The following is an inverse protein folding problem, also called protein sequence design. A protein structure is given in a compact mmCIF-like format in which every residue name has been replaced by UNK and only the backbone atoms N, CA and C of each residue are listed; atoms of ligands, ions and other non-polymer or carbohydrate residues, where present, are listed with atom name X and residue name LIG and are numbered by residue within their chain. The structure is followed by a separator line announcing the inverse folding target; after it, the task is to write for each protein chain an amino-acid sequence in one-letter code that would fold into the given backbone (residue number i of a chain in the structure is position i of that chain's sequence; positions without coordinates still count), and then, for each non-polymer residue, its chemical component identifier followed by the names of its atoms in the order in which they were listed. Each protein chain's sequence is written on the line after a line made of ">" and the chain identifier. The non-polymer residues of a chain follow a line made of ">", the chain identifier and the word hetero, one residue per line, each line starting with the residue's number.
data_IF_380178659876
#
_entry.id   IF_380178659876
#
_cell.length_a   1.000
_cell.length_b   1.000
_cell.length_c   1.000
_cell.angle_alpha   90.00
_cell.angle_beta   90.00
_cell.angle_gamma   90.00
#
_symmetry.space_group_name_H-M   'P 1'
#
loop_
_entity.id
_entity.type
_entity.pdbx_description
1 polymer ?
#
# COMPACT_ATOMS: atom_id res chain seq x y z
N UNK A 1 17.43 32.01 25.83
CA UNK A 1 17.47 33.59 26.50
C UNK A 1 16.41 33.48 26.99
N UNK A 2 15.48 33.94 28.17
CA UNK A 2 14.21 35.09 27.95
C UNK A 2 13.22 33.78 28.56
N UNK A 3 12.60 33.09 29.74
CA UNK A 3 11.41 32.94 30.27
C UNK A 3 11.19 32.60 31.75
N UNK A 4 11.17 33.48 32.19
CA UNK A 4 11.07 33.05 34.29
C UNK A 4 10.50 34.52 33.93
N UNK A 5 9.30 34.61 34.76
CA UNK A 5 8.93 35.37 35.57
C UNK A 5 7.11 35.81 35.18
N UNK A 6 6.41 34.56 35.16
CA UNK A 6 4.88 34.82 35.37
C UNK A 6 4.29 34.07 36.16
N UNK A 7 5.15 33.01 37.33
CA UNK A 7 4.23 32.63 37.85
C UNK A 7 4.29 32.84 39.26
N UNK A 8 4.76 34.20 39.55
CA UNK A 8 4.64 34.65 41.09
C UNK A 8 3.62 35.64 40.59
N UNK A 9 3.20 36.12 40.00
CA UNK A 9 1.83 36.86 40.10
C UNK A 9 0.38 36.40 40.35
N UNK A 10 0.59 34.95 40.11
CA UNK A 10 -0.54 34.69 40.57
C UNK A 10 -1.26 34.15 41.89
N UNK A 11 -0.12 33.87 42.72
CA UNK A 11 -0.45 33.65 44.05
C UNK A 11 -0.81 34.93 45.35
N UNK A 12 -0.23 36.49 44.32
CA UNK A 12 -0.66 37.43 44.84
C UNK A 12 -2.08 37.97 44.98
N UNK A 13 -2.86 37.06 44.07
CA UNK A 13 -4.72 37.68 43.58
C UNK A 13 -5.28 36.74 44.58
N UNK A 14 -4.88 35.83 45.49
CA UNK A 14 -5.69 34.58 46.07
C UNK A 14 -5.40 34.74 47.49
N UNK A 15 -5.00 36.01 48.05
CA UNK A 15 -4.98 36.25 49.49
C UNK A 15 -5.96 36.89 50.44
N UNK A 16 -7.29 35.94 50.21
CA UNK A 16 -8.49 37.01 50.72
C UNK A 16 -9.62 36.27 51.22
N UNK A 17 -10.07 35.05 51.37
CA UNK A 17 -10.47 34.27 51.67
C UNK A 17 -10.72 33.78 53.77
N UNK A 18 -11.07 34.54 53.99
CA UNK A 18 -11.71 34.52 55.49
C UNK A 18 -12.61 33.29 55.86
N UNK A 19 -12.00 31.94 56.08
CA UNK A 19 -12.84 30.60 56.82
C UNK A 19 -14.07 31.65 57.62
N UNK A 20 -15.38 31.59 57.34
CA UNK A 20 -16.94 31.70 58.10
C UNK A 20 -16.53 30.17 59.00
N UNK A 21 -15.91 30.25 60.44
CA UNK A 21 -16.34 29.46 61.36
C UNK A 21 -18.21 29.83 61.63
N UNK A 22 -18.45 28.75 61.41
CA UNK A 22 -19.73 28.92 62.38
C UNK A 22 -20.22 27.40 61.86
N UNK A 23 -19.98 26.72 63.19
CA UNK A 23 -20.32 25.37 63.03
C UNK A 23 -22.32 25.47 63.53
N UNK A 24 -22.29 23.82 62.90
CA UNK A 24 -24.04 23.59 63.25
C UNK A 24 -24.23 23.99 64.72
N UNK A 25 -25.30 24.89 65.39
CA UNK A 25 -26.00 24.83 66.49
C UNK A 25 -26.59 23.36 66.43
N UNK A 26 -26.15 22.45 67.15
CA UNK A 26 -26.94 21.84 67.40
C UNK A 26 -28.30 21.83 68.49
N UNK A 27 -29.27 22.09 67.99
CA UNK A 27 -30.79 22.04 68.76
C UNK A 27 -31.23 21.05 69.46
N UNK A 28 -30.52 21.14 70.73
CA UNK A 28 -31.07 20.15 72.09
C UNK A 28 -32.27 20.40 71.76
N UNK A 29 -33.24 18.55 71.24
CA UNK A 29 -34.39 18.73 71.82
C UNK A 29 -34.61 18.25 73.37
N UNK A 30 -35.11 19.43 74.45
CA UNK A 30 -35.57 19.07 75.33
C UNK A 30 -37.03 18.36 75.55
N UNK A 31 -36.97 17.20 76.01
CA UNK A 31 -38.10 16.70 76.78
C UNK A 31 -38.59 16.53 78.31
N UNK A 32 -39.79 17.75 78.06
CA UNK A 32 -40.65 17.94 79.14
C UNK A 32 -41.92 17.95 79.19
N UNK A 33 -42.90 17.20 79.70
CA UNK A 33 -43.73 16.96 80.78
C UNK A 33 -44.46 17.23 81.33
N UNK A 34 -45.72 16.95 81.59
CA UNK A 34 -46.79 17.23 82.13
C UNK A 34 -47.66 17.91 82.83
N UNK A 35 -49.16 18.20 83.18
CA UNK A 35 -49.85 18.92 84.36
C UNK A 35 -49.91 20.07 83.78
N UNK A 36 -51.76 20.41 84.07
CA UNK A 36 -51.85 21.91 84.25
C UNK A 36 -53.52 21.82 83.83
N UNK A 37 -54.25 21.16 84.71
CA UNK A 37 -55.68 21.22 85.24
C UNK A 37 -56.21 22.41 85.45
N UNK A 38 -55.95 23.17 85.24
CA UNK A 38 -56.80 24.77 85.91
C UNK A 38 -58.56 24.51 85.23
N UNK A 39 -59.18 24.14 86.13
CA UNK A 39 -60.61 24.03 86.12
C UNK A 39 -61.11 25.51 86.77
N UNK A 40 -61.35 26.26 85.96
CA UNK A 40 -62.05 27.84 86.12
C UNK A 40 -63.12 28.24 85.43
N UNK A 41 -64.73 28.16 86.42
CA UNK A 41 -65.48 28.75 86.54
C UNK A 41 -66.21 29.48 85.67
N UNK A 42 -67.44 28.64 85.00
CA UNK A 42 -68.52 29.07 84.50
C UNK A 42 -68.92 30.41 85.73
N UNK A 43 -69.30 31.59 84.79
CA UNK A 43 -69.76 32.76 85.06
C UNK A 43 -71.32 32.86 83.42
N UNK A 44 -72.11 33.05 84.57
CA UNK A 44 -73.04 33.56 83.98
C UNK A 44 -73.52 34.68 83.05
N UNK A 45 -73.74 34.11 81.84
CA UNK A 45 -73.93 35.46 80.74
C UNK A 45 -75.04 35.99 80.72
N UNK A 46 -74.80 37.12 80.88
CA UNK A 46 -76.06 38.58 80.82
C UNK A 46 -77.02 38.63 79.92
N UNK A 47 -78.33 38.66 79.19
CA UNK A 47 -78.80 38.83 78.32
C UNK A 47 -78.54 39.44 77.21
N UNK A 48 -78.64 39.34 75.85
CA UNK A 48 -78.15 39.93 74.62
C UNK A 48 -79.19 40.86 74.33
N UNK A 49 -78.90 42.32 74.48
CA UNK A 49 -79.74 43.10 73.77
C UNK A 49 -79.61 43.14 72.09
N UNK A 50 -80.65 43.13 71.51
CA UNK A 50 -80.28 42.79 69.91
C UNK A 50 -79.50 44.12 69.55
N UNK A 51 -78.44 43.57 68.67
CA UNK A 51 -77.84 44.81 67.81
C UNK A 51 -78.47 45.56 67.03
N UNK A 52 -78.55 46.74 66.59
CA UNK A 52 -78.54 47.42 66.14
C UNK A 52 -78.60 47.01 64.74
N UNK A 53 -79.77 47.16 63.85
CA UNK A 53 -79.32 46.69 62.40
C UNK A 53 -78.63 47.59 61.39
N UNK A 54 -77.98 48.42 61.93
CA UNK A 54 -77.29 49.14 61.47
C UNK A 54 -75.36 48.81 61.73
N UNK A 55 -74.93 48.94 63.05
CA UNK A 55 -74.07 47.89 63.12
C UNK A 55 -73.53 46.92 62.39
N UNK A 56 -74.21 46.32 63.04
CA UNK A 56 -74.39 44.46 62.00
C UNK A 56 -74.41 44.51 60.33
N UNK A 57 -74.44 45.48 59.76
CA UNK A 57 -73.95 45.70 58.22
C UNK A 57 -73.11 46.35 58.06
N UNK A 58 -72.60 46.97 59.16
CA UNK A 58 -71.39 47.90 58.94
C UNK A 58 -70.12 46.97 59.41
N UNK A 59 -70.34 45.85 60.33
CA UNK A 59 -69.20 44.89 60.51
C UNK A 59 -69.24 43.53 59.55
N UNK A 60 -70.48 43.50 59.03
CA UNK A 60 -70.36 42.70 57.84
C UNK A 60 -70.13 43.08 56.05
N UNK A 61 -69.79 44.41 56.01
CA UNK A 61 -69.04 45.04 54.96
C UNK A 61 -67.64 45.00 55.06
N UNK A 62 -67.07 45.52 56.45
CA UNK A 62 -65.95 45.22 56.95
C UNK A 62 -65.56 43.89 57.03
N UNK A 63 -66.19 42.66 57.14
CA UNK A 63 -65.56 41.76 57.08
C UNK A 63 -65.38 40.60 55.83
N UNK A 64 -66.32 41.31 54.95
CA UNK A 64 -66.49 41.12 53.52
C UNK A 64 -65.20 41.79 52.86
N UNK A 65 -64.73 42.90 53.32
CA UNK A 65 -63.96 43.38 52.89
C UNK A 65 -62.12 43.04 52.83
N UNK A 66 -62.13 42.54 54.50
CA UNK A 66 -61.19 42.03 55.00
C UNK A 66 -60.81 40.65 53.86
N UNK A 67 -62.25 40.13 54.35
CA UNK A 67 -61.99 38.42 53.12
C UNK A 67 -61.60 38.39 52.12
N UNK A 68 -62.11 39.79 51.32
CA UNK A 68 -61.51 39.65 50.42
C UNK A 68 -59.61 40.31 49.98
N UNK A 69 -59.27 41.09 50.64
CA UNK A 69 -57.89 41.46 50.75
C UNK A 69 -57.50 40.45 51.20
N UNK A 70 -57.79 39.30 52.09
CA UNK A 70 -57.01 38.41 52.54
C UNK A 70 -57.03 37.30 51.21
N UNK A 71 -58.28 36.72 50.43
CA UNK A 71 -57.83 36.20 49.08
C UNK A 71 -57.03 36.89 48.54
N UNK A 72 -56.88 38.06 47.87
CA UNK A 72 -55.85 39.10 47.14
C UNK A 72 -54.77 38.62 47.96
N UNK A 73 -54.45 38.98 49.53
CA UNK A 73 -53.05 38.19 49.85
C UNK A 73 -52.42 36.93 49.75
N UNK A 74 -53.41 35.99 49.85
CA UNK A 74 -53.06 34.67 49.78
C UNK A 74 -52.96 33.99 48.06
N UNK A 75 -53.56 34.90 47.03
CA UNK A 75 -53.48 34.50 45.47
C UNK A 75 -51.81 35.34 45.82
N UNK A 76 -51.57 36.62 46.11
CA UNK A 76 -50.23 37.03 45.65
C UNK A 76 -49.20 36.08 46.51
N UNK A 77 -49.24 35.72 47.39
CA UNK A 77 -48.36 35.06 48.27
C UNK A 77 -48.22 33.52 47.13
N UNK A 78 -49.23 32.70 47.33
CA UNK A 78 -49.26 32.11 46.27
C UNK A 78 -48.28 32.05 44.70
N UNK A 79 -48.51 33.12 44.19
CA UNK A 79 -48.00 33.68 43.08
C UNK A 79 -46.37 33.80 43.73
N UNK A 80 -46.26 34.42 44.34
CA UNK A 80 -44.72 34.95 45.17
C UNK A 80 -44.03 33.49 44.88
N UNK A 81 -44.92 32.52 45.78
CA UNK A 81 -44.29 31.18 46.18
C UNK A 81 -43.74 29.86 44.64
N UNK A 82 -44.68 30.41 43.72
CA UNK A 82 -44.62 30.09 42.77
C UNK A 82 -43.42 30.56 41.63
N UNK A 83 -43.33 31.92 41.67
CA UNK A 83 -41.94 32.69 41.40
C UNK A 83 -40.50 32.36 41.68
N UNK A 84 -40.83 32.22 43.39
CA UNK A 84 -39.33 32.15 43.98
C UNK A 84 -39.28 29.98 43.55
N UNK A 85 -40.24 28.99 43.36
CA UNK A 85 -39.86 27.87 43.14
C UNK A 85 -39.42 28.07 41.52
N UNK A 86 -40.08 28.81 40.66
CA UNK A 86 -39.66 28.66 39.23
C UNK A 86 -37.97 29.59 39.27
N UNK A 87 -37.60 30.67 40.02
CA UNK A 87 -36.35 30.99 39.93
C UNK A 87 -35.23 30.24 40.59
N UNK A 88 -35.52 29.20 41.84
CA UNK A 88 -34.98 27.85 42.32
C UNK A 88 -34.70 27.13 41.62
N UNK A 89 -35.53 26.52 40.33
CA UNK A 89 -35.22 26.16 39.30
C UNK A 89 -34.35 26.56 38.48
N UNK A 90 -34.63 27.80 38.36
CA UNK A 90 -33.61 28.11 37.28
C UNK A 90 -32.06 28.32 37.71
N UNK A 91 -31.97 28.36 38.72
CA UNK A 91 -30.76 28.75 39.73
C UNK A 91 -29.95 27.47 39.83
N UNK A 92 -31.00 25.99 40.03
CA UNK A 92 -30.26 24.88 39.98
C UNK A 92 -29.57 24.10 38.23
N UNK A 93 -30.56 24.60 37.33
CA UNK A 93 -30.17 24.20 35.91
C UNK A 93 -28.90 25.06 35.62
N UNK A 94 -29.01 26.32 36.18
CA UNK A 94 -28.00 27.11 35.85
C UNK A 94 -26.57 26.79 36.34
N UNK A 95 -26.48 26.24 37.61
CA UNK A 95 -25.20 25.64 38.02
C UNK A 95 -25.20 24.04 37.69
N UNK A 96 -26.06 23.11 37.52
CA UNK A 96 -25.77 22.22 36.65
C UNK A 96 -25.21 22.28 35.43
N UNK A 97 -25.41 23.80 34.99
CA UNK A 97 -24.92 23.91 32.99
C UNK A 97 -23.50 24.16 33.38
N UNK A 98 -23.05 25.35 34.44
CA UNK A 98 -21.63 25.63 35.23
C UNK A 98 -21.04 24.46 35.29
N UNK A 99 -21.53 23.84 36.02
CA UNK A 99 -20.47 22.48 36.43
C UNK A 99 -19.90 21.34 34.99
N UNK A 100 -21.20 21.65 33.99
CA UNK A 100 -21.03 21.15 33.11
C UNK A 100 -19.73 21.72 31.81
N UNK A 101 -20.12 22.42 32.12
CA UNK A 101 -19.04 23.46 31.43
C UNK A 101 -17.56 23.38 32.16
N UNK A 102 -17.64 23.48 33.51
CA UNK A 102 -16.51 23.06 34.48
C UNK A 102 -15.33 21.83 33.13
N UNK A 103 -16.49 20.39 34.17
CA UNK A 103 -15.85 19.63 33.87
C UNK A 103 -15.39 19.42 32.28
N UNK A 104 -15.88 19.94 31.07
CA UNK A 104 -15.67 19.90 29.74
C UNK A 104 -14.40 20.91 29.24
N UNK A 105 -14.21 22.09 30.84
CA UNK A 105 -12.61 22.56 30.15
C UNK A 105 -11.69 21.79 30.86
N UNK A 106 -11.75 21.07 32.46
CA UNK A 106 -11.18 19.94 32.85
C UNK A 106 -10.53 18.61 31.87
N UNK A 107 -11.36 17.92 31.21
CA UNK A 107 -11.22 17.08 30.23
C UNK A 107 -10.68 17.45 28.67
N UNK A 108 -10.67 19.49 28.46
CA UNK A 108 -10.41 19.86 27.37
C UNK A 108 -8.52 20.10 27.89
N UNK A 109 -8.43 20.68 28.77
CA UNK A 109 -6.84 20.88 29.19
C UNK A 109 -6.14 19.28 29.44
N UNK A 110 -6.74 18.64 29.87
CA UNK A 110 -6.13 16.80 29.95
C UNK A 110 -6.12 16.77 28.21
N UNK A 111 -6.79 16.66 27.57
CA UNK A 111 -6.53 16.42 26.19
C UNK A 111 -5.33 17.21 25.43
N UNK A 112 -5.47 18.52 26.01
CA UNK A 112 -4.33 19.52 25.16
C UNK A 112 -2.78 19.02 25.54
N UNK A 113 -3.07 18.53 27.02
CA UNK A 113 -1.73 18.01 27.31
C UNK A 113 -1.02 16.74 27.35
N UNK A 114 -1.77 15.85 26.47
CA UNK A 114 -1.72 14.26 26.10
C UNK A 114 -1.37 14.98 24.39
N UNK A 115 -2.19 15.87 23.86
CA UNK A 115 -1.64 16.18 22.33
C UNK A 115 -0.32 17.17 22.32
N UNK A 116 0.27 17.75 23.26
CA UNK A 116 1.34 18.26 23.51
C UNK A 116 2.59 17.11 23.58
N UNK A 117 2.32 16.39 24.80
CA UNK A 117 3.06 14.76 24.96
C UNK A 117 3.38 14.47 23.75
N UNK A 118 2.16 14.33 23.11
CA UNK A 118 2.48 13.66 21.47
C UNK A 118 3.10 13.91 20.18
N UNK A 119 2.97 15.16 20.56
CA UNK A 119 3.67 16.00 19.86
C UNK A 119 5.40 15.63 19.82
N UNK A 120 5.79 16.19 21.49
CA UNK A 120 6.62 16.20 21.41
C UNK A 120 7.90 14.87 21.47
N UNK A 121 6.85 13.61 21.63
CA UNK A 121 7.48 12.64 21.26
C UNK A 121 7.46 11.95 19.63
N UNK A 122 6.49 12.47 18.86
CA UNK A 122 6.75 12.68 17.45
C UNK A 122 8.35 13.33 17.03
N UNK A 123 8.43 14.46 17.12
CA UNK A 123 9.59 15.11 17.21
C UNK A 123 11.04 14.70 17.75
N UNK A 124 10.98 14.04 18.88
CA UNK A 124 11.99 12.99 18.94
C UNK A 124 12.18 11.87 17.97
N UNK A 125 11.22 11.79 18.14
CA UNK A 125 11.66 10.23 16.89
C UNK A 125 11.78 11.04 15.44
N UNK A 126 11.13 11.67 14.88
CA UNK A 126 11.71 12.86 13.50
C UNK A 126 13.25 12.77 13.39
N UNK A 127 13.89 13.37 14.41
CA UNK A 127 15.38 13.83 14.97
C UNK A 127 16.14 12.60 15.08
N UNK A 128 15.79 11.75 15.42
CA UNK A 128 16.35 10.22 15.68
C UNK A 128 16.54 9.84 14.25
N UNK A 129 15.45 9.59 13.39
CA UNK A 129 15.39 9.38 11.89
C UNK A 129 16.07 10.03 11.28
N UNK A 130 16.39 11.14 11.63
CA UNK A 130 17.28 12.03 10.71
C UNK A 130 18.53 12.51 10.66
N UNK A 131 18.67 12.08 11.93
CA UNK A 131 19.91 11.62 12.68
C UNK A 131 20.70 10.22 12.26
N UNK A 132 19.79 9.43 12.10
CA UNK A 132 20.50 7.76 11.20
C UNK A 132 20.50 7.81 10.06
N UNK A 133 19.57 9.04 9.28
CA UNK A 133 19.84 9.23 7.56
C UNK A 133 21.11 10.13 7.47
N UNK A 134 21.31 11.03 8.40
CA UNK A 134 22.50 11.59 8.18
C UNK A 134 24.13 10.51 8.36
N UNK A 135 23.56 10.09 9.33
CA UNK A 135 24.91 8.72 9.84
C UNK A 135 25.08 7.82 8.60
N UNK A 136 23.65 7.38 7.95
CA UNK A 136 23.58 6.34 6.62
C UNK A 136 24.41 7.32 5.40
N UNK A 137 24.22 8.53 4.89
CA UNK A 137 24.63 9.09 3.93
C UNK A 137 26.29 9.60 4.29
N UNK A 138 26.61 10.00 5.48
CA UNK A 138 28.29 10.12 5.55
C UNK A 138 28.39 8.82 5.24
N UNK A 139 28.57 7.52 6.03
CA UNK A 139 28.93 6.48 5.69
C UNK A 139 28.84 5.76 4.24
N UNK A 140 27.81 6.55 3.35
CA UNK A 140 27.74 6.27 1.98
C UNK A 140 28.98 6.89 1.25
N UNK A 141 29.04 8.31 1.65
CA UNK A 141 29.95 9.63 1.32
C UNK A 141 31.59 8.37 1.57
N UNK A 142 31.84 7.98 2.89
CA UNK A 142 32.85 7.85 2.63
C UNK A 142 33.25 6.14 1.70
N UNK A 143 32.22 5.12 1.89
CA UNK A 143 32.21 4.32 1.11
C UNK A 143 32.68 4.98 -0.45
N UNK A 144 31.83 5.61 -1.19
CA UNK A 144 32.31 6.08 -2.47
C UNK A 144 33.65 6.70 -2.62
N UNK A 145 34.15 5.92 -2.49
CA UNK A 145 35.53 6.11 -3.27
C UNK A 145 35.27 6.45 -4.65
N UNK A 146 36.22 7.50 -5.22
CA UNK A 146 36.38 7.86 -6.50
C UNK A 146 36.84 6.97 -6.90
N UNK A 147 35.51 6.13 -8.15
CA UNK A 147 35.64 4.99 -8.96
C UNK A 147 36.68 5.81 -10.16
N UNK A 148 37.90 5.61 -9.99
CA UNK A 148 38.36 5.78 -11.43
C UNK A 148 38.27 4.67 -12.75
N UNK A 149 37.62 5.46 -13.70
CA UNK A 149 37.46 4.76 -14.66
C UNK A 149 39.19 3.78 -15.25
N UNK A 150 39.26 2.52 -14.93
CA UNK A 150 39.81 1.72 -15.80
C UNK A 150 41.56 2.50 -16.81
N UNK A 151 40.66 2.56 -17.74
CA UNK A 151 40.84 4.13 -18.66
C UNK A 151 41.85 5.16 -18.54
N UNK A 152 41.59 6.15 -17.29
CA UNK A 152 42.11 6.81 -16.44
C UNK A 152 43.64 6.20 -15.89
N UNK A 153 43.19 5.14 -15.10
CA UNK A 153 43.94 4.69 -14.35
C UNK A 153 45.54 3.94 -15.12
N UNK A 154 45.04 3.65 -16.47
CA UNK A 154 46.00 3.23 -17.62
C UNK A 154 46.76 4.44 -18.02
N UNK A 155 46.06 5.51 -18.63
CA UNK A 155 46.83 6.79 -19.08
C UNK A 155 47.53 7.30 -17.78
N UNK A 156 47.25 7.46 -16.46
CA UNK A 156 47.95 7.96 -15.59
C UNK A 156 49.31 7.24 -15.56
N UNK A 157 49.00 5.65 -15.68
CA UNK A 157 50.59 4.92 -16.00
C UNK A 157 51.66 5.29 -16.99
N UNK A 158 51.01 6.02 -17.68
CA UNK A 158 51.41 6.29 -19.33
C UNK A 158 51.11 5.81 -20.58
N UNK A 159 50.19 4.67 -20.62
CA UNK A 159 49.79 4.38 -21.09
C UNK A 159 49.42 5.02 -22.18
N UNK A 160 49.19 5.66 -23.80
CA UNK A 160 48.67 6.58 -24.78
C UNK A 160 47.27 6.44 -24.99
N UNK A 161 47.37 5.25 -25.96
CA UNK A 161 46.24 4.82 -26.67
C UNK A 161 45.27 3.35 -26.53
N UNK A 162 44.30 3.27 -26.92
CA UNK A 162 43.73 1.69 -26.78
C UNK A 162 44.36 0.10 -27.23
N UNK A 163 45.42 0.94 -28.59
CA UNK A 163 46.16 -0.26 -28.58
C UNK A 163 47.42 -0.90 -27.48
N UNK A 164 47.95 0.24 -27.18
CA UNK A 164 49.08 -0.20 -25.81
C UNK A 164 48.32 -0.28 -24.51
N UNK A 165 46.94 -0.06 -24.54
CA UNK A 165 46.24 -0.68 -23.20
C UNK A 165 45.64 -2.26 -23.68
N UNK A 166 45.11 -2.50 -24.88
CA UNK A 166 45.10 -3.73 -25.39
C UNK A 166 45.85 -4.86 -24.84
N UNK A 167 47.44 -4.69 -25.51
CA UNK A 167 48.89 -4.87 -24.99
C UNK A 167 48.92 -5.27 -23.98
N UNK A 168 48.93 -4.37 -22.89
CA UNK A 168 48.84 -4.43 -21.82
C UNK A 168 48.67 -5.78 -20.69
N UNK A 169 47.03 -5.35 -21.27
CA UNK A 169 45.85 -6.46 -21.07
C UNK A 169 46.47 -8.05 -20.95
N UNK A 170 46.62 -8.21 -22.59
CA UNK A 170 46.95 -9.58 -23.00
C UNK A 170 48.30 -9.93 -22.42
N UNK A 171 49.24 -9.44 -22.01
CA UNK A 171 50.54 -9.14 -21.59
C UNK A 171 50.26 -9.74 -19.83
N UNK A 172 49.53 -9.31 -19.01
CA UNK A 172 48.78 -9.63 -17.84
C UNK A 172 48.23 -11.00 -18.22
N UNK A 173 47.22 -11.26 -19.30
CA UNK A 173 46.80 -12.69 -19.26
C UNK A 173 47.91 -13.91 -19.18
N UNK A 174 48.90 -13.20 -20.01
CA UNK A 174 49.95 -14.32 -20.31
C UNK A 174 50.78 -14.45 -19.00
N UNK A 175 50.88 -13.48 -18.35
CA UNK A 175 51.18 -13.46 -16.86
C UNK A 175 50.35 -14.66 -15.90
N UNK A 176 49.92 -14.55 -15.89
CA UNK A 176 48.31 -15.30 -15.20
C UNK A 176 48.05 -14.44 -14.14
N UNK A 177 48.32 -13.23 -14.28
CA UNK A 177 47.35 -12.25 -13.13
C UNK A 177 45.96 -11.69 -13.42
N UNK A 178 45.34 -12.70 -14.23
CA UNK A 178 43.89 -12.15 -14.24
C UNK A 178 43.09 -12.12 -12.97
N UNK A 179 43.01 -12.75 -11.91
CA UNK A 179 42.36 -12.90 -10.69
C UNK A 179 43.05 -11.19 -10.10
N UNK A 180 44.41 -11.07 -9.60
CA UNK A 180 44.62 -9.82 -8.54
C UNK A 180 44.13 -8.96 -9.50
N UNK A 181 44.18 -8.97 -11.13
CA UNK A 181 43.62 -7.45 -11.72
C UNK A 181 42.09 -7.31 -11.46
N UNK A 182 41.35 -8.36 -11.52
CA UNK A 182 39.82 -8.45 -11.04
C UNK A 182 39.72 -8.15 -10.41
N UNK A 183 40.11 -8.21 -9.24
CA UNK A 183 39.72 -7.95 -8.00
C UNK A 183 40.32 -6.52 -7.40
N UNK A 184 40.96 -6.08 -8.15
CA UNK A 184 41.59 -4.62 -8.48
C UNK A 184 40.49 -3.63 -8.86
N UNK A 185 39.61 -3.92 -9.69
CA UNK A 185 38.28 -3.40 -10.46
C UNK A 185 37.25 -3.85 -9.48
N UNK A 186 36.58 -2.77 -9.52
CA UNK A 186 35.39 -2.43 -8.91
C UNK A 186 34.14 -1.81 -10.57
N UNK A 187 33.18 -2.71 -10.12
CA UNK A 187 32.16 -1.90 -11.37
C UNK A 187 31.12 -0.68 -10.60
N UNK A 188 31.33 0.40 -11.30
CA UNK A 188 30.60 0.89 -10.40
C UNK A 188 28.88 0.77 -10.95
N UNK A 189 28.43 0.31 -11.99
CA UNK A 189 26.68 -0.41 -11.96
C UNK A 189 27.59 -1.65 -12.42
N UNK A 190 27.12 -2.93 -11.55
CA UNK A 190 27.47 -4.57 -11.77
C UNK A 190 26.15 -4.84 -12.65
N UNK A 191 25.36 -3.92 -13.17
CA UNK A 191 24.07 -4.35 -14.08
C UNK A 191 24.71 -4.17 -15.55
N UNK A 192 24.82 -2.57 -15.78
CA UNK A 192 25.35 -2.27 -17.12
C UNK A 192 26.88 -3.12 -17.37
N UNK A 193 27.52 -3.47 -16.66
CA UNK A 193 28.90 -4.23 -17.13
C UNK A 193 27.73 -5.73 -17.47
N UNK A 194 27.06 -6.64 -16.94
CA UNK A 194 26.46 -7.66 -17.26
C UNK A 194 25.70 -7.39 -18.33
N UNK A 195 25.05 -6.89 -18.69
CA UNK A 195 24.32 -6.17 -19.67
C UNK A 195 25.01 -6.11 -20.95
N UNK A 196 26.11 -5.49 -20.91
CA UNK A 196 27.70 -5.28 -21.57
C UNK A 196 28.15 -6.69 -22.15
N UNK A 197 28.51 -7.51 -20.93
CA UNK A 197 28.87 -8.67 -21.48
C UNK A 197 28.29 -9.63 -21.93
N UNK A 198 26.76 -10.01 -21.51
CA UNK A 198 25.46 -10.14 -22.54
C UNK A 198 25.50 -10.29 -23.64
N UNK A 199 26.10 -8.70 -24.35
CA UNK A 199 25.79 -8.65 -25.64
C UNK A 199 27.49 -8.62 -26.34
N UNK A 200 28.62 -8.95 -25.99
CA UNK A 200 29.95 -9.01 -25.92
C UNK A 200 30.80 -9.72 -26.09
N UNK A 201 30.05 -10.89 -25.14
CA UNK A 201 30.64 -12.26 -24.88
C UNK A 201 29.47 -12.91 -24.88
N UNK A 202 29.82 -14.61 -25.96
CA UNK A 202 29.16 -15.64 -26.33
C UNK A 202 29.32 -17.18 -25.74
N UNK A 203 28.60 -17.59 -24.93
CA UNK A 203 28.93 -18.60 -24.24
C UNK A 203 28.22 -19.39 -25.11
N UNK A 204 29.25 -20.62 -25.52
CA UNK A 204 28.60 -21.51 -27.03
C UNK A 204 29.34 -22.67 -26.34
N UNK A 205 28.69 -23.65 -26.69
CA UNK A 205 28.93 -25.21 -26.62
C UNK A 205 29.41 -25.76 -28.40
N UNK A 206 30.31 -26.74 -28.53
CA UNK A 206 30.61 -27.20 -29.74
C UNK A 206 29.31 -28.28 -30.58
N UNK A 207 28.58 -27.77 -30.02
CA UNK A 207 27.22 -28.95 -30.85
C UNK A 207 27.25 -27.69 -31.76
N UNK A 208 26.56 -28.85 -32.94
CA UNK A 208 25.80 -28.25 -34.56
C UNK A 208 24.89 -27.33 -34.28
N UNK A 209 24.74 -25.89 -35.11
CA UNK A 209 23.37 -25.00 -34.57
C UNK A 209 23.96 -24.67 -33.77
N UNK A 210 24.81 -24.23 -33.02
CA UNK A 210 24.97 -23.37 -31.78
C UNK A 210 25.81 -22.26 -32.24
N UNK A 211 25.03 -21.38 -32.90
CA UNK A 211 25.22 -19.87 -33.62
C UNK A 211 25.82 -19.07 -32.50
N UNK A 212 27.19 -18.35 -32.68
CA UNK A 212 27.11 -16.79 -31.51
C UNK A 212 26.39 -15.64 -31.74
N UNK A 213 25.90 -14.66 -30.87
CA UNK A 213 25.84 -13.74 -31.30
C UNK A 213 26.74 -12.87 -31.91
N UNK A 214 26.47 -12.27 -33.49
CA UNK A 214 27.57 -11.61 -34.15
C UNK A 214 27.67 -10.54 -33.59
N UNK A 215 29.19 -10.49 -33.54
CA UNK A 215 29.97 -9.27 -33.49
C UNK A 215 30.67 -9.98 -31.70
N UNK A 216 29.74 -10.98 -30.88
CA UNK A 216 30.52 -11.16 -29.88
C UNK A 216 31.71 -12.35 -29.34
N UNK A 217 32.57 -12.11 -28.51
CA UNK A 217 34.11 -12.81 -28.43
C UNK A 217 32.89 -14.31 -28.13
N UNK A 218 33.37 -15.17 -28.90
CA UNK A 218 32.87 -16.75 -28.29
C UNK A 218 33.64 -17.37 -27.47
N UNK A 219 33.32 -17.93 -26.09
CA UNK A 219 33.74 -18.60 -25.32
C UNK A 219 33.76 -19.51 -25.38
N UNK A 220 33.93 -21.06 -25.73
CA UNK A 220 33.93 -22.63 -25.77
C UNK A 220 33.27 -22.96 -24.35
N UNK A 221 32.43 -23.29 -24.42
CA UNK A 221 31.70 -24.11 -22.71
C UNK A 221 31.16 -25.74 -22.96
N UNK A 222 30.62 -25.92 -22.06
CA UNK A 222 29.93 -27.29 -21.65
C UNK A 222 28.42 -27.07 -21.86
N UNK A 223 27.51 -27.89 -22.77
CA UNK A 223 26.34 -27.48 -23.27
C UNK A 223 25.52 -26.70 -22.20
N UNK A 224 25.77 -27.41 -21.04
CA UNK A 224 24.35 -26.87 -19.67
C UNK A 224 24.67 -25.50 -19.53
N UNK A 225 25.94 -24.81 -20.18
CA UNK A 225 26.30 -23.50 -19.70
C UNK A 225 26.24 -22.72 -21.05
N UNK A 226 25.65 -22.71 -22.32
CA UNK A 226 25.70 -22.77 -23.64
C UNK A 226 23.98 -22.09 -23.72
N UNK A 227 24.76 -20.28 -24.24
CA UNK A 227 23.35 -19.36 -23.76
C UNK A 227 22.48 -19.80 -25.11
N UNK A 228 22.71 -20.14 -26.21
CA UNK A 228 21.80 -20.62 -27.36
C UNK A 228 21.17 -21.87 -27.03
N UNK A 229 21.58 -22.99 -26.57
CA UNK A 229 21.03 -24.48 -25.97
C UNK A 229 20.52 -24.30 -24.68
N UNK A 230 21.47 -24.00 -24.01
CA UNK A 230 21.06 -24.50 -22.43
C UNK A 230 21.16 -25.81 -22.21
N UNK A 231 22.39 -26.76 -22.85
CA UNK A 231 21.87 -28.25 -22.62
C UNK A 231 21.12 -28.91 -23.18
N UNK A 232 19.66 -28.28 -23.95
CA UNK A 232 18.56 -28.70 -24.39
C UNK A 232 18.63 -29.17 -25.78
N UNK A 233 18.75 -30.25 -26.44
CA UNK A 233 18.18 -30.30 -27.98
C UNK A 233 17.30 -29.58 -28.30
N UNK A 234 16.21 -29.59 -27.90
CA UNK A 234 14.99 -28.92 -27.96
C UNK A 234 14.97 -27.57 -28.35
N UNK A 235 15.61 -26.72 -27.12
CA UNK A 235 16.12 -25.74 -27.58
C UNK A 235 17.13 -25.22 -28.58
N UNK A 236 18.07 -25.85 -29.04
CA UNK A 236 19.27 -26.02 -29.84
C UNK A 236 18.33 -26.06 -31.03
N UNK A 237 17.60 -27.04 -31.48
CA UNK A 237 16.69 -27.14 -32.61
C UNK A 237 15.77 -26.27 -32.73
N UNK A 238 14.69 -25.43 -31.85
CA UNK A 238 13.93 -24.05 -32.00
C UNK A 238 15.28 -23.21 -32.23
N UNK A 239 16.23 -22.91 -31.45
CA UNK A 239 17.05 -21.77 -32.09
C UNK A 239 17.90 -22.12 -33.52
N UNK A 240 17.97 -23.12 -34.54
CA UNK A 240 18.44 -23.35 -35.59
C UNK A 240 16.91 -23.44 -36.77
N UNK A 241 15.65 -23.62 -36.26
CA UNK A 241 14.70 -23.38 -37.11
C UNK A 241 14.16 -21.90 -37.35
N UNK A 242 14.52 -21.24 -35.80
CA UNK A 242 14.34 -20.19 -35.94
C UNK A 242 15.16 -19.62 -37.02
N UNK A 243 16.21 -19.08 -36.42
CA UNK A 243 17.44 -18.50 -37.90
C UNK A 243 17.17 -19.26 -38.98
N UNK A 244 16.78 -20.36 -39.50
CA UNK A 244 16.67 -20.93 -40.55
C UNK A 244 15.59 -20.00 -41.15
N UNK A 245 14.36 -20.23 -40.72
CA UNK A 245 13.15 -18.56 -41.07
C UNK A 245 13.48 -17.44 -41.20
N UNK A 246 14.20 -17.01 -40.48
CA UNK A 246 14.88 -15.73 -40.84
C UNK A 246 15.10 -15.13 -41.79
N UNK A 247 16.78 -16.49 -42.23
CA UNK A 247 17.48 -16.19 -43.33
C UNK A 247 16.34 -16.63 -44.66
N UNK A 248 15.60 -17.05 -44.31
CA UNK A 248 14.12 -17.74 -45.74
C UNK A 248 13.31 -16.77 -45.86
N UNK A 249 13.32 -15.99 -44.76
CA UNK A 249 12.68 -14.58 -44.75
C UNK A 249 10.97 -14.61 -44.50
N UNK A 250 10.83 -15.76 -43.71
CA UNK A 250 9.80 -16.67 -42.85
C UNK A 250 9.42 -15.52 -41.79
N UNK A 251 8.48 -15.07 -41.57
CA UNK A 251 7.88 -14.56 -40.17
C UNK A 251 7.03 -14.90 -39.54
N UNK A 252 5.98 -15.81 -39.83
CA UNK A 252 4.26 -16.03 -39.80
C UNK A 252 5.13 -17.65 -40.28
N UNK A 253 4.94 -18.35 -39.00
CA UNK A 253 4.81 -20.11 -39.07
C UNK A 253 3.30 -19.94 -38.47
N UNK A 254 3.05 -21.18 -38.80
CA UNK A 254 2.04 -21.95 -38.03
C UNK A 254 1.94 -23.58 -38.37
N UNK A 255 1.73 -24.05 -36.85
CA UNK A 255 2.03 -25.39 -36.70
C UNK A 255 1.01 -25.64 -36.55
N UNK A 256 0.41 -27.13 -37.29
CA UNK A 256 -0.81 -27.65 -37.09
C UNK A 256 -0.50 -28.99 -36.54
N UNK A 257 -1.42 -29.80 -35.90
CA UNK A 257 -1.12 -30.77 -34.65
C UNK A 257 -0.14 -30.57 -33.67
N UNK A 258 0.46 -31.40 -32.83
CA UNK A 258 0.93 -32.12 -31.84
C UNK A 258 -0.16 -32.23 -30.58
N UNK A 259 0.96 -32.45 -29.46
CA UNK A 259 0.04 -32.55 -28.21
C UNK A 259 -0.17 -31.16 -27.61
N UNK A 260 -0.94 -30.80 -26.88
CA UNK A 260 -1.46 -29.68 -25.60
C UNK A 260 -0.21 -29.62 -25.14
N UNK A 261 0.78 -30.23 -24.47
CA UNK A 261 1.62 -30.67 -23.30
C UNK A 261 2.87 -29.66 -24.55
N UNK A 262 3.26 -30.55 -26.19
CA UNK A 262 4.18 -29.80 -26.62
C UNK A 262 3.65 -28.13 -27.13
N UNK A 263 2.34 -27.91 -26.95
CA UNK A 263 2.37 -26.41 -27.55
C UNK A 263 2.39 -25.64 -26.41
N UNK A 264 1.98 -25.99 -24.85
CA UNK A 264 2.99 -25.24 -24.18
C UNK A 264 4.40 -24.69 -24.05
N UNK A 265 5.07 -26.34 -24.38
CA UNK A 265 6.45 -26.35 -24.14
C UNK A 265 7.20 -25.50 -25.32
N UNK A 266 6.30 -25.54 -26.70
CA UNK A 266 6.79 -24.23 -27.37
C UNK A 266 6.56 -22.94 -27.10
N UNK A 267 6.08 -22.42 -26.70
CA UNK A 267 5.48 -21.12 -26.35
C UNK A 267 6.32 -20.77 -25.29
N UNK A 268 6.71 -21.59 -24.39
CA UNK A 268 7.82 -21.71 -22.91
C UNK A 268 8.98 -21.22 -23.47
N UNK A 269 9.27 -22.27 -24.54
CA UNK A 269 10.59 -21.69 -25.36
C UNK A 269 10.61 -20.57 -25.83
N UNK A 270 9.78 -20.52 -26.45
CA UNK A 270 9.77 -19.01 -27.82
C UNK A 270 9.55 -17.87 -26.91
N UNK A 271 9.42 -17.98 -25.24
CA UNK A 271 8.70 -16.90 -24.75
C UNK A 271 9.26 -15.68 -24.80
N UNK A 272 9.03 -14.74 -25.62
CA UNK A 272 9.30 -13.68 -26.17
C UNK A 272 10.32 -13.05 -27.43
N UNK A 273 10.89 -14.51 -28.05
CA UNK A 273 11.29 -14.40 -29.06
C UNK A 273 10.73 -13.45 -30.38
N UNK A 274 10.62 -12.37 -30.77
CA UNK A 274 9.99 -11.44 -31.96
C UNK A 274 10.56 -11.64 -33.38
N UNK A 275 11.32 -12.69 -33.76
CA UNK A 275 11.97 -13.10 -35.10
C UNK A 275 10.89 -13.78 -36.02
N UNK A 276 10.41 -14.56 -35.04
CA UNK A 276 9.16 -15.33 -35.49
C UNK A 276 8.10 -15.14 -35.21
N UNK A 277 6.59 -14.60 -35.58
CA UNK A 277 5.10 -15.17 -35.12
C UNK A 277 4.87 -16.65 -35.29
N UNK A 278 5.14 -17.07 -33.89
CA UNK A 278 4.40 -19.15 -34.22
C UNK A 278 3.03 -18.81 -33.64
N UNK A 279 2.03 -18.96 -34.09
CA UNK A 279 1.07 -19.65 -33.84
C UNK A 279 0.62 -20.91 -33.63
N UNK A 280 0.25 -21.73 -33.02
CA UNK A 280 -0.21 -23.32 -32.55
C UNK A 280 -1.22 -23.56 -32.91
N UNK A 281 -2.25 -24.46 -33.69
CA UNK A 281 -3.14 -25.18 -33.88
C UNK A 281 -3.35 -26.81 -33.46
N UNK A 282 -4.33 -26.81 -32.82
CA UNK A 282 -4.62 -28.30 -32.84
C UNK A 282 -5.23 -28.94 -33.73
N UNK A 283 -4.59 -30.45 -33.63
CA UNK A 283 -5.07 -31.12 -34.32
C UNK A 283 -6.33 -32.02 -34.51
N UNK A 284 -7.02 -31.78 -33.16
CA UNK A 284 -7.46 -32.97 -32.99
C UNK A 284 -9.25 -31.89 -32.98
N UNK A 285 -9.15 -31.12 -33.18
CA UNK A 285 -10.62 -30.02 -33.61
C UNK A 285 -10.75 -30.13 -34.58
N UNK A 286 -12.00 -30.16 -34.91
CA UNK A 286 -12.92 -30.14 -36.56
C UNK A 286 -12.75 -28.84 -37.22
N UNK A 287 -11.61 -29.48 -37.92
CA UNK A 287 -11.54 -27.70 -38.75
C UNK A 287 -11.77 -28.33 -40.43
N UNK A 288 -12.10 -27.10 -41.26
CA UNK A 288 -13.12 -26.68 -42.40
C UNK A 288 -11.77 -26.20 -43.26
N UNK A 289 -12.14 -26.71 -44.48
CA UNK A 289 -11.52 -25.66 -45.74
C UNK A 289 -11.16 -24.11 -45.62
N UNK A 290 -12.09 -23.67 -45.28
CA UNK A 290 -12.47 -22.31 -44.71
C UNK A 290 -10.98 -21.70 -43.89
N UNK A 291 -11.32 -22.71 -42.30
CA UNK A 291 -9.96 -22.26 -41.28
C UNK A 291 -9.06 -22.53 -42.05
N UNK A 292 -8.66 -23.90 -43.01
CA UNK A 292 -7.36 -23.87 -42.77
C UNK A 292 -6.90 -22.98 -44.18
N UNK A 293 -7.48 -22.47 -44.94
CA UNK A 293 -7.54 -21.37 -46.10
C UNK A 293 -7.24 -20.21 -45.41
N UNK A 294 -7.61 -20.17 -44.19
CA UNK A 294 -7.58 -18.77 -43.59
C UNK A 294 -6.01 -18.99 -42.95
N UNK A 295 -5.67 -19.61 -42.29
CA UNK A 295 -4.04 -20.17 -41.91
C UNK A 295 -3.20 -19.98 -42.78
N UNK A 296 -3.27 -20.57 -43.73
CA UNK A 296 -2.26 -20.12 -44.99
C UNK A 296 -2.20 -18.95 -45.65
N UNK A 297 -3.21 -18.04 -45.71
CA UNK A 297 -2.94 -17.00 -46.24
C UNK A 297 -2.74 -15.93 -44.85
N UNK A 298 -2.70 -16.31 -43.72
CA UNK A 298 -2.07 -15.67 -42.57
C UNK A 298 -0.51 -15.93 -42.34
N UNK A 299 0.14 -16.78 -43.06
CA UNK A 299 1.42 -17.70 -42.81
C UNK A 299 2.28 -17.36 -43.76
N UNK A 300 3.25 -17.48 -43.47
CA UNK A 300 4.42 -17.73 -44.23
C UNK A 300 4.86 -19.08 -44.71
N UNK A 301 4.21 -19.62 -44.11
CA UNK A 301 4.53 -21.13 -44.08
C UNK A 301 3.32 -21.90 -42.73
N UNK A 302 3.02 -23.26 -43.13
CA UNK A 302 2.28 -23.69 -42.40
C UNK A 302 2.62 -25.35 -42.04
N UNK A 303 3.29 -25.81 -41.12
CA UNK A 303 3.93 -27.30 -40.88
C UNK A 303 2.61 -27.68 -40.35
N UNK A 304 2.66 -28.95 -41.28
CA UNK A 304 1.57 -30.07 -40.49
C UNK A 304 2.41 -30.71 -39.80
N UNK A 305 2.14 -30.57 -38.24
CA UNK A 305 3.00 -32.31 -37.67
C UNK A 305 1.90 -33.21 -37.31
N UNK A 306 2.74 -34.12 -38.36
CA UNK A 306 1.76 -35.69 -38.62
C UNK A 306 2.43 -36.60 -37.76
N UNK A 307 3.36 -36.84 -36.93
CA UNK A 307 3.98 -37.55 -35.60
C UNK A 307 2.68 -37.79 -34.95
N UNK A 308 1.62 -36.81 -34.43
CA UNK A 308 1.18 -37.17 -33.30
C UNK A 308 -0.49 -37.44 -34.18
N UNK A 309 -1.21 -37.78 -32.88
CA UNK A 309 -2.90 -37.57 -33.54
C UNK A 309 -3.02 -36.70 -34.48
N UNK A 310 -3.76 -36.84 -35.50
CA UNK A 310 -4.25 -35.66 -36.72
C UNK A 310 -5.06 -36.79 -37.44
N UNK A 311 -6.68 -36.31 -37.47
CA UNK A 311 -7.33 -36.74 -38.37
C UNK A 311 -7.14 -36.65 -39.56
N UNK A 312 -6.99 -37.41 -40.26
CA UNK A 312 -7.11 -37.63 -41.95
C UNK A 312 -7.68 -35.94 -42.19
N UNK A 313 -9.23 -36.09 -41.98
CA UNK A 313 -9.94 -34.83 -42.29
C UNK A 313 -8.96 -33.53 -42.12
N UNK A 314 -8.44 -32.99 -41.18
CA UNK A 314 -7.34 -31.72 -40.62
C UNK A 314 -6.40 -32.00 -41.69
N UNK A 315 -5.48 -32.99 -41.82
CA UNK A 315 -4.66 -32.20 -43.05
C UNK A 315 -4.77 -32.33 -44.45
N UNK A 316 -5.90 -32.68 -44.67
CA UNK A 316 -6.22 -32.76 -46.44
C UNK A 316 -6.86 -31.53 -46.84
N UNK A 317 -6.90 -30.36 -45.97
CA UNK A 317 -7.87 -29.15 -45.78
C UNK A 317 -6.46 -28.27 -46.66
N UNK A 318 -5.34 -28.78 -46.47
CA UNK A 318 -4.26 -27.91 -46.39
C UNK A 318 -3.67 -28.24 -47.67
N UNK A 319 -3.74 -26.78 -48.83
CA UNK A 319 -3.49 -26.95 -49.97
C UNK A 319 -2.01 -26.52 -50.13
N UNK A 320 -1.13 -26.73 -50.92
CA UNK A 320 0.34 -26.87 -51.44
C UNK A 320 0.04 -25.55 -52.66
N UNK A 321 -0.88 -25.50 -53.42
CA UNK A 321 -1.31 -24.43 -54.14
C UNK A 321 -1.49 -23.10 -53.47
N UNK A 322 -2.06 -23.46 -52.43
CA UNK A 322 -2.71 -21.97 -51.57
C UNK A 322 -1.55 -21.26 -51.04
N UNK A 323 -0.26 -22.08 -50.60
CA UNK A 323 0.38 -21.56 -49.81
C UNK A 323 2.00 -22.45 -49.84
N UNK A 324 2.66 -22.00 -48.54
CA UNK A 324 4.02 -23.05 -48.65
C UNK A 324 3.30 -24.09 -47.36
N UNK A 325 3.18 -25.03 -47.60
CA UNK A 325 2.94 -26.23 -46.92
C UNK A 325 4.12 -27.56 -46.45
N UNK A 326 4.52 -27.90 -45.46
CA UNK A 326 4.99 -28.64 -44.97
C UNK A 326 4.53 -29.83 -43.91
N UNK A 327 4.97 -30.73 -44.53
CA UNK A 327 4.48 -31.93 -43.63
C UNK A 327 5.67 -33.07 -42.79
N UNK A 328 5.63 -32.54 -41.70
CA UNK A 328 6.60 -33.49 -40.68
C UNK A 328 5.91 -34.58 -39.89
N UNK A 329 6.29 -35.50 -40.40
CA UNK A 329 5.88 -36.93 -39.89
C UNK A 329 7.22 -37.44 -38.71
N UNK A 330 7.34 -36.84 -37.31
CA UNK A 330 8.37 -37.19 -36.19
C UNK A 330 7.53 -37.12 -34.50
N UNK A 331 7.85 -37.55 -34.46
CA UNK A 331 7.49 -37.70 -32.41
C UNK A 331 8.76 -36.95 -31.55
N UNK A 332 8.27 -35.91 -30.83
CA UNK A 332 8.75 -34.93 -29.73
C UNK A 332 9.31 -33.80 -30.79
N UNK A 333 9.24 -32.22 -30.21
CA UNK A 333 9.51 -31.27 -30.46
C UNK A 333 10.63 -30.88 -31.29
N UNK A 334 11.93 -31.39 -30.45
CA UNK A 334 13.42 -31.15 -31.38
C UNK A 334 13.68 -32.07 -32.75
N UNK A 335 13.23 -33.26 -32.88
CA UNK A 335 13.33 -33.98 -34.37
C UNK A 335 12.15 -33.37 -35.35
N UNK A 336 10.93 -32.69 -35.02
CA UNK A 336 10.14 -32.27 -35.66
C UNK A 336 10.92 -30.78 -36.59
N UNK A 337 11.34 -29.91 -35.44
CA UNK A 337 11.78 -28.82 -35.60
C UNK A 337 13.20 -28.96 -36.77
N UNK A 338 14.02 -30.04 -36.02
CA UNK A 338 15.33 -30.46 -37.04
C UNK A 338 14.85 -30.95 -39.06
N UNK A 339 13.73 -31.71 -38.95
CA UNK A 339 13.24 -31.88 -40.42
C UNK A 339 12.86 -30.91 -40.78
N UNK A 340 11.81 -29.77 -40.27
CA UNK A 340 11.40 -28.49 -40.75
C UNK A 340 12.30 -27.68 -41.42
N UNK A 341 13.33 -27.12 -40.53
CA UNK A 341 14.84 -26.90 -40.67
C UNK A 341 15.81 -26.91 -42.00
N UNK A 342 16.04 -28.86 -42.26
CA UNK A 342 16.11 -29.24 -42.74
C UNK A 342 15.47 -29.18 -44.40
N UNK A 343 14.33 -29.01 -44.59
CA UNK A 343 13.37 -29.31 -45.84
C UNK A 343 13.32 -27.62 -46.13
N UNK A 344 13.40 -26.83 -45.13
CA UNK A 344 13.77 -25.57 -45.28
C UNK A 344 14.92 -25.14 -46.72
N UNK A 345 16.01 -26.32 -45.72
CA UNK A 345 17.30 -25.86 -46.14
C UNK A 345 17.63 -26.26 -47.92
N UNK A 346 16.34 -27.67 -47.97
CA UNK A 346 16.35 -27.99 -49.51
C UNK A 346 15.47 -26.93 -50.59
N UNK A 347 14.24 -26.52 -50.03
CA UNK A 347 13.74 -25.60 -51.15
C UNK A 347 14.25 -24.28 -51.54
N UNK A 348 15.38 -24.25 -51.18
CA UNK A 348 15.73 -23.05 -51.95
C UNK A 348 16.75 -23.27 -52.74
N UNK A 349 16.97 -24.32 -53.51
CA UNK A 349 18.12 -24.72 -54.14
C UNK A 349 17.41 -25.27 -55.91
N UNK A 350 15.99 -24.96 -55.67
CA UNK A 350 15.41 -24.83 -56.83
C UNK A 350 15.00 -23.34 -57.21
#
# INVERSE_FOLDING_TARGET
>A
MGRRDDDAEFEAAMGGVRPLGGGPARIHATPAGPRGRERATQEAAPPRAAPDAAVAHGVRQELHDARETIRGLEAALSAAEGAADAARQEAEQARATVAAIARRAEDAEAAIADAERARDAADHERRAVQQQLAKERDHAREQARPTRAVRDALRARGLADEDEAAWAMRGWLDAGRLDEWLEALDAEDPNALAIFLEQRVSLVCDAEGCTPLAGAVVVPVAPERCDVCGGSDTRRALEHFVERCVESGLRRVRIVGGSPNYHTELRRLLGGDRRIELKLIRGDGRRNQNDAKNDQKHADIVIIWGGTILDHSTSGHYDPSAGRVLIVAHRGIAGMLQRATEALGQGQRN
#
